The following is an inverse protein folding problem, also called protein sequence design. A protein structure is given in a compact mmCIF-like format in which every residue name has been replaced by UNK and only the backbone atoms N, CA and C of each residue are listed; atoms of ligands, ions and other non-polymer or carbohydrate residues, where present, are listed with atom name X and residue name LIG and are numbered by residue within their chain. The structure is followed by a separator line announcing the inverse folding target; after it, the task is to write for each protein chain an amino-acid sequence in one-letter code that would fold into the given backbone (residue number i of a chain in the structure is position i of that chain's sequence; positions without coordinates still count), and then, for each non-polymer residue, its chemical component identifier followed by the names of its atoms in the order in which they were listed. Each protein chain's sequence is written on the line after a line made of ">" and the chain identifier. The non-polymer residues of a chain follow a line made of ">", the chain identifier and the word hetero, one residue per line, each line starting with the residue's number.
data_IF_199657086761
#
_entry.id   IF_199657086761
#
_cell.length_a   1.000
_cell.length_b   1.000
_cell.length_c   1.000
_cell.angle_alpha   90.00
_cell.angle_beta   90.00
_cell.angle_gamma   90.00
#
_symmetry.space_group_name_H-M   'P 1'
#
loop_
_entity.id
_entity.type
_entity.pdbx_description
1 polymer ?
#
# COMPACT_ATOMS: atom_id res chain seq x y z
N UNK A 1 6.08 13.32 6.97
CA UNK A 1 5.07 13.99 7.30
C UNK A 1 3.67 12.91 7.65
N UNK A 2 3.09 13.19 8.88
CA UNK A 2 1.80 12.24 9.41
C UNK A 2 0.65 12.63 8.41
N UNK A 3 -0.01 12.08 7.71
CA UNK A 3 -0.81 12.37 7.33
C UNK A 3 -2.27 11.78 7.81
N UNK A 4 -3.58 12.25 7.43
CA UNK A 4 -4.85 11.52 8.28
C UNK A 4 -5.65 11.41 6.98
N UNK A 5 -6.07 10.48 6.98
CA UNK A 5 -7.53 9.93 6.08
C UNK A 5 -9.23 9.38 6.66
N UNK A 6 -9.97 9.84 6.42
CA UNK A 6 -10.98 10.18 7.35
C UNK A 6 -11.65 10.47 8.22
N UNK A 7 -12.54 9.83 8.80
CA UNK A 7 -13.05 10.91 9.81
C UNK A 7 -12.78 10.66 12.01
N UNK A 8 -13.80 11.22 12.17
CA UNK A 8 -13.10 11.05 14.15
C UNK A 8 -13.49 9.64 14.66
N UNK A 9 -14.46 9.04 13.51
CA UNK A 9 -14.47 7.60 13.95
C UNK A 9 -13.85 6.59 13.45
N UNK A 10 -13.75 6.75 11.95
CA UNK A 10 -12.92 6.07 10.99
C UNK A 10 -11.97 6.95 10.37
N UNK A 11 -11.00 6.21 10.88
CA UNK A 11 -9.66 7.23 9.99
C UNK A 11 -8.32 6.22 10.40
N UNK A 12 -7.05 6.40 9.34
CA UNK A 12 -5.84 6.30 9.44
C UNK A 12 -5.30 7.51 9.49
N UNK A 13 -3.99 7.24 10.13
CA UNK A 13 -2.81 8.08 10.37
C UNK A 13 -1.19 7.29 9.09
N UNK A 14 -1.07 8.01 8.50
CA UNK A 14 0.55 7.11 8.06
C UNK A 14 1.31 8.35 7.19
N UNK A 15 2.55 7.96 7.26
CA UNK A 15 3.65 8.74 6.83
C UNK A 15 3.83 8.28 5.57
N UNK A 16 3.82 9.21 4.47
CA UNK A 16 3.65 9.59 3.05
C UNK A 16 4.97 9.18 2.68
N UNK A 17 6.42 9.52 3.85
CA UNK A 17 7.69 9.06 3.15
C UNK A 17 8.13 8.01 3.77
N UNK A 18 8.38 6.81 2.31
CA UNK A 18 8.70 5.58 3.07
C UNK A 18 10.50 5.55 3.49
N UNK A 19 10.70 4.53 4.02
CA UNK A 19 11.90 4.05 4.65
C UNK A 19 12.40 3.32 3.00
N UNK A 20 13.97 3.17 3.19
CA UNK A 20 14.52 2.13 2.46
C UNK A 20 14.27 0.67 2.52
N UNK A 21 14.16 0.16 3.62
CA UNK A 21 13.76 -1.22 3.73
C UNK A 21 12.14 -1.78 3.45
N UNK A 22 11.14 -0.47 3.75
CA UNK A 22 10.20 -0.26 2.53
C UNK A 22 10.02 -0.59 1.47
N UNK A 23 10.60 0.94 0.81
CA UNK A 23 10.20 0.65 -0.73
C UNK A 23 11.09 -1.09 -1.15
N UNK A 24 12.72 -1.45 -0.95
CA UNK A 24 12.99 -2.51 -1.45
C UNK A 24 12.17 -3.58 -0.81
N UNK A 25 11.37 -3.71 0.44
CA UNK A 25 10.56 -5.08 0.69
C UNK A 25 8.97 -4.95 -0.79
N UNK A 26 8.30 -3.72 -0.93
CA UNK A 26 7.46 -3.77 -2.25
C UNK A 26 8.05 -3.54 -3.65
N UNK A 27 9.14 -3.38 -3.81
CA UNK A 27 9.57 -4.08 -5.18
C UNK A 27 9.98 -5.73 -5.06
N UNK A 28 10.28 -6.04 -4.10
CA UNK A 28 10.48 -7.52 -4.40
C UNK A 28 9.22 -8.54 -4.15
N UNK A 29 8.47 -7.62 -3.57
CA UNK A 29 7.38 -8.73 -3.46
C UNK A 29 6.21 -8.46 -4.84
N UNK A 30 6.39 -6.85 -5.92
CA UNK A 30 5.91 -6.81 -7.23
C UNK A 30 6.25 -7.85 -8.23
N UNK A 31 7.29 -8.50 -7.71
CA UNK A 31 8.37 -9.59 -8.37
C UNK A 31 7.58 -10.73 -8.93
N UNK A 32 7.51 -11.65 -9.88
CA UNK A 32 6.96 -12.34 -9.77
C UNK A 32 7.36 -13.33 -9.21
N UNK A 33 6.80 -14.68 -8.43
CA UNK A 33 7.17 -15.09 -7.76
C UNK A 33 7.46 -16.38 -8.16
N UNK A 34 7.60 -17.05 -9.49
CA UNK A 34 8.81 -17.81 -9.76
C UNK A 34 8.85 -17.87 -11.35
N UNK A 35 10.17 -17.86 -12.06
CA UNK A 35 10.35 -18.60 -13.18
C UNK A 35 10.51 -19.47 -13.28
N UNK A 36 9.57 -20.20 -14.50
CA UNK A 36 9.65 -21.48 -14.91
C UNK A 36 9.61 -21.43 -16.91
N UNK A 37 10.77 -22.22 -16.97
CA UNK A 37 10.75 -22.37 -18.32
C UNK A 37 10.43 -23.68 -18.44
N UNK A 38 9.33 -24.03 -19.02
CA UNK A 38 8.94 -25.35 -19.85
C UNK A 38 9.07 -25.81 -21.01
N UNK A 39 9.54 -26.42 -21.58
CA UNK A 39 9.10 -26.61 -22.83
C UNK A 39 9.71 -25.93 -24.00
N UNK A 40 10.04 -24.14 -23.68
CA UNK A 40 10.06 -23.21 -24.36
C UNK A 40 9.77 -22.43 -24.60
N UNK A 41 8.40 -22.41 -23.39
CA UNK A 41 7.65 -21.06 -23.27
C UNK A 41 7.92 -20.48 -22.02
N UNK A 42 8.56 -18.98 -21.29
CA UNK A 42 8.56 -18.43 -20.29
C UNK A 42 7.58 -17.96 -19.66
N UNK A 43 6.98 -18.95 -18.61
CA UNK A 43 5.36 -18.45 -17.87
C UNK A 43 5.80 -17.80 -16.99
N UNK A 44 5.27 -16.74 -16.83
CA UNK A 44 5.17 -16.13 -15.14
C UNK A 44 4.04 -16.39 -14.63
N UNK A 45 4.19 -17.59 -13.45
CA UNK A 45 2.94 -17.39 -12.31
C UNK A 45 2.62 -16.83 -11.27
N UNK A 46 1.99 -15.37 -11.56
CA UNK A 46 1.93 -15.08 -10.14
C UNK A 46 0.64 -15.60 -9.30
N UNK A 47 0.87 -16.72 -8.59
CA UNK A 47 0.08 -17.20 -7.85
C UNK A 47 -0.18 -16.12 -6.97
N UNK A 48 -2.09 -16.62 -6.54
CA UNK A 48 -2.95 -15.90 -5.56
C UNK A 48 -1.95 -15.29 -4.15
N UNK A 49 -1.35 -14.25 -4.21
CA UNK A 49 -0.41 -13.94 -3.29
C UNK A 49 -1.58 -13.89 -2.32
N UNK A 50 -1.03 -14.54 -1.00
CA UNK A 50 -1.96 -14.24 0.26
C UNK A 50 -1.99 -12.46 0.79
N UNK A 51 -2.38 -11.65 1.20
CA UNK A 51 -2.71 -10.21 1.13
C UNK A 51 -0.82 -9.87 2.21
N UNK A 52 -0.80 -10.45 3.11
CA UNK A 52 0.54 -10.37 3.67
C UNK A 52 1.88 -10.63 2.98
N UNK A 53 1.81 -11.10 1.86
CA UNK A 53 2.82 -11.18 1.01
C UNK A 53 2.61 -10.04 -0.29
N UNK A 54 1.95 -9.28 -0.49
CA UNK A 54 1.33 -8.23 -1.34
C UNK A 54 2.31 -6.94 -1.40
N UNK A 55 2.52 -6.55 -2.11
CA UNK A 55 3.51 -5.34 -2.64
C UNK A 55 2.62 -3.97 -1.14
N UNK A 56 1.07 -4.04 -1.35
CA UNK A 56 0.44 -3.04 -1.08
C UNK A 56 0.35 -3.24 1.04
N UNK A 57 0.51 -4.67 1.16
CA UNK A 57 0.69 -4.74 2.46
C UNK A 57 1.97 -4.34 3.08
N UNK A 58 3.01 -4.61 2.82
CA UNK A 58 5.12 -3.97 3.01
C UNK A 58 4.65 -2.32 2.65
N UNK A 59 3.44 -1.65 1.86
CA UNK A 59 3.18 -0.17 2.36
C UNK A 59 2.79 0.06 3.53
N UNK A 60 1.35 -0.39 3.25
CA UNK A 60 0.28 -0.15 4.61
C UNK A 60 1.77 -0.50 5.82
N UNK A 61 2.25 -1.72 5.87
CA UNK A 61 2.89 -2.13 7.43
C UNK A 61 3.47 -1.31 7.82
N UNK A 62 4.50 -0.72 6.83
CA UNK A 62 5.78 0.16 6.90
C UNK A 62 5.39 2.01 7.29
N UNK A 63 4.08 2.16 6.65
CA UNK A 63 3.80 3.41 6.41
C UNK A 63 3.12 4.17 7.64
N UNK A 64 1.79 2.80 7.97
CA UNK A 64 0.62 3.59 9.25
C UNK A 64 1.07 3.54 10.30
N UNK A 65 0.72 4.50 10.81
CA UNK A 65 1.19 4.24 12.38
C UNK A 65 0.24 4.97 13.12
N UNK A 66 -1.43 4.90 12.83
CA UNK A 66 -2.74 4.52 13.64
C UNK A 66 -3.53 4.36 12.74
N UNK A 67 -4.20 3.35 13.24
CA UNK A 67 -6.01 2.97 13.09
C UNK A 67 -6.71 2.89 13.59
N UNK A 68 -7.51 3.74 13.53
CA UNK A 68 -9.05 4.15 14.22
C UNK A 68 -10.40 3.77 13.60
N UNK A 69 -11.23 2.95 14.39
CA UNK A 69 -12.45 2.20 14.02
C UNK A 69 -13.22 2.28 14.86
N UNK A 70 -14.58 2.56 14.45
CA UNK A 70 -15.81 2.59 15.74
C UNK A 70 -15.35 3.71 16.69
N UNK A 71 -14.34 4.76 16.30
CA UNK A 71 -13.76 5.72 17.76
C UNK A 71 -12.98 4.86 18.37
N UNK A 72 -12.42 3.58 18.14
CA UNK A 72 -11.53 2.55 18.90
C UNK A 72 -10.18 2.89 18.21
N UNK A 73 -9.12 2.65 18.81
CA UNK A 73 -7.86 2.63 18.15
C UNK A 73 -7.50 1.30 18.52
N UNK A 74 -7.39 0.80 17.00
CA UNK A 74 -6.70 -0.77 16.70
C UNK A 74 -5.53 -1.04 16.26
N UNK A 75 -4.81 0.07 16.27
CA UNK A 75 -3.70 0.28 16.24
C UNK A 75 -2.90 1.36 16.44
N UNK A 76 -1.89 1.49 17.11
CA UNK A 76 -1.01 3.06 16.73
C UNK A 76 0.72 2.47 16.97
N UNK A 77 1.48 2.87 15.96
CA UNK A 77 2.52 2.37 16.36
C UNK A 77 3.65 3.72 17.64
N UNK A 78 4.28 2.66 18.32
CA UNK A 78 5.17 3.04 19.34
C UNK A 78 6.17 3.56 19.43
N UNK A 79 6.81 4.06 19.74
CA UNK A 79 8.32 4.58 19.89
C UNK A 79 9.31 3.88 19.04
N UNK A 80 8.86 2.50 18.68
CA UNK A 80 10.13 1.51 17.85
C UNK A 80 9.64 1.40 16.20
N UNK A 81 10.77 2.23 15.37
CA UNK A 81 9.86 1.91 13.79
C UNK A 81 10.15 0.78 13.28
N UNK A 82 10.19 -0.56 14.49
CA UNK A 82 10.21 -1.82 14.23
C UNK A 82 8.81 -2.04 14.07
N UNK A 83 7.80 -1.59 14.65
CA UNK A 83 6.65 -1.94 15.33
C UNK A 83 5.80 -1.81 13.64
N UNK A 84 5.27 -2.47 13.56
CA UNK A 84 4.87 -2.58 11.99
C UNK A 84 3.19 -3.25 12.40
N UNK A 85 2.40 -2.88 11.69
CA UNK A 85 1.01 -3.14 11.94
C UNK A 85 0.80 -4.38 11.46
N UNK A 86 0.32 -5.53 12.69
CA UNK A 86 -0.14 -7.25 12.71
C UNK A 86 -0.94 -7.37 11.34
N UNK A 87 -0.34 -8.08 10.85
CA UNK A 87 -2.06 -8.52 9.57
C UNK A 87 -3.05 -8.66 10.12
N UNK A 88 -3.29 -9.10 11.19
CA UNK A 88 -4.86 -9.84 11.72
C UNK A 88 -5.06 -8.47 12.38
N UNK A 89 -4.62 -7.41 12.34
CA UNK A 89 -5.42 -5.79 12.98
C UNK A 89 -5.82 -5.31 11.07
N UNK A 90 -4.84 -5.68 9.98
CA UNK A 90 -5.89 -5.05 8.64
C UNK A 90 -6.78 -6.29 8.08
N UNK A 91 -6.59 -7.42 8.36
CA UNK A 91 -7.81 -8.51 8.21
C UNK A 91 -9.51 -7.75 8.96
N UNK A 92 -9.11 -7.03 10.01
CA UNK A 92 -10.27 -7.08 10.54
C UNK A 92 -10.99 -5.66 10.25
N UNK A 93 -10.22 -5.07 9.42
CA UNK A 93 -10.15 -3.56 9.34
C UNK A 93 -11.68 -3.79 8.05
N UNK A 94 -12.97 -3.22 8.10
CA UNK A 94 -13.88 -3.36 6.66
C UNK A 94 -13.75 -1.39 7.04
N UNK A 95 -14.75 -0.49 7.53
CA UNK A 95 -14.85 0.84 7.27
C UNK A 95 -13.56 1.54 7.00
N UNK A 96 -12.21 0.89 7.25
CA UNK A 96 -11.13 2.08 6.92
C UNK A 96 -10.41 1.61 5.25
N UNK A 97 -11.13 0.06 5.03
CA UNK A 97 -11.06 -0.34 3.50
C UNK A 97 -10.45 1.07 2.46
N UNK A 98 -11.62 1.64 2.11
CA UNK A 98 -11.02 2.74 0.93
C UNK A 98 -9.70 3.87 1.77
N UNK A 99 -9.93 3.78 2.85
CA UNK A 99 -8.64 5.05 3.78
C UNK A 99 -7.51 3.46 3.14
N UNK A 100 -7.41 2.83 3.47
CA UNK A 100 -6.04 2.23 2.89
C UNK A 100 -5.72 2.05 1.74
N UNK A 101 -6.58 1.84 0.93
CA UNK A 101 -6.70 1.82 -0.81
C UNK A 101 -5.72 3.19 -0.72
N UNK A 102 -6.59 4.35 -0.26
CA UNK A 102 -6.03 5.89 -0.46
C UNK A 102 -4.62 6.38 -0.34
N UNK A 103 -4.15 5.49 1.10
CA UNK A 103 -2.99 5.76 1.29
C UNK A 103 -2.27 5.19 0.81
N UNK A 104 -2.42 4.13 0.07
CA UNK A 104 -1.33 3.05 -0.59
C UNK A 104 -0.89 4.17 -2.09
N UNK A 105 -2.18 4.04 -2.86
CA UNK A 105 -1.91 5.57 -3.82
C UNK A 105 -1.12 6.72 -3.54
N UNK A 106 -1.37 7.18 -2.55
CA UNK A 106 -0.97 8.37 -2.26
C UNK A 106 0.71 8.11 -2.00
N UNK A 107 1.07 6.83 -1.09
CA UNK A 107 2.25 6.84 -1.09
C UNK A 107 2.95 6.07 -2.26
N UNK A 108 2.32 5.39 -3.25
CA UNK A 108 3.05 4.86 -4.63
C UNK A 108 3.21 5.92 -5.45
N UNK A 109 2.25 7.40 -5.85
CA UNK A 109 2.53 8.13 -6.02
C UNK A 109 3.60 9.47 -5.69
N UNK A 110 3.63 9.53 -4.14
CA UNK A 110 4.64 10.28 -3.99
C UNK A 110 5.95 10.08 -3.86
N UNK A 111 6.28 8.79 -3.96
CA UNK A 111 7.28 8.18 -4.27
C UNK A 111 7.95 7.45 -5.63
N UNK A 112 7.52 7.65 -6.43
CA UNK A 112 6.78 7.39 -8.21
C UNK A 112 7.36 5.75 -7.87
N UNK A 113 6.82 5.03 -7.14
CA UNK A 113 6.94 3.61 -7.19
C UNK A 113 5.90 2.79 -8.38
N UNK A 114 5.23 3.69 -8.92
CA UNK A 114 4.14 3.01 -9.94
C UNK A 114 4.00 4.12 -11.42
N UNK A 115 5.07 4.47 -11.77
CA UNK A 115 4.61 5.69 -12.87
C UNK A 115 4.13 5.59 -14.38
N UNK A 116 4.00 4.29 -14.36
CA UNK A 116 2.94 3.81 -15.29
C UNK A 116 1.89 4.26 -15.54
N UNK A 117 1.16 4.24 -14.08
CA UNK A 117 -0.20 4.40 -13.99
C UNK A 117 -0.39 5.75 -13.47
N UNK A 118 0.47 6.72 -12.79
CA UNK A 118 0.49 8.05 -13.01
C UNK A 118 0.17 8.95 -14.33
N UNK A 119 1.35 8.22 -15.03
CA UNK A 119 1.58 8.95 -16.29
C UNK A 119 0.09 8.63 -17.17
N UNK A 120 -0.93 7.85 -17.04
CA UNK A 120 -1.31 7.63 -17.58
C UNK A 120 -2.95 8.37 -17.12
N UNK A 121 -3.01 8.19 -16.17
CA UNK A 121 -4.50 8.89 -15.35
C UNK A 121 -3.73 10.53 -15.77
N UNK A 122 -2.98 11.01 -15.92
CA UNK A 122 -2.28 11.79 -16.35
C UNK A 122 -3.03 12.62 -17.10
N UNK A 123 -2.71 11.45 -18.45
CA UNK A 123 -2.74 11.97 -19.74
C UNK A 123 -4.47 11.83 -20.09
N UNK A 124 -4.93 11.01 -19.25
CA UNK A 124 -6.96 11.02 -19.51
C UNK A 124 -7.48 12.50 -18.81
N UNK A 125 -6.96 12.77 -17.75
CA UNK A 125 -6.94 14.01 -17.52
C UNK A 125 -7.06 15.03 -18.40
N UNK A 126 -5.58 15.15 -18.50
CA UNK A 126 -5.49 16.33 -19.50
C UNK A 126 -6.40 16.48 -20.62
N UNK A 127 -6.73 14.98 -21.21
CA UNK A 127 -7.67 14.67 -22.34
C UNK A 127 -9.31 15.46 -22.12
N UNK A 128 -9.55 15.42 -20.80
CA UNK A 128 -10.68 15.35 -20.36
C UNK A 128 -10.90 17.43 -20.05
N UNK A 129 -9.81 17.92 -20.00
CA UNK A 129 -9.53 19.54 -20.15
C UNK A 129 -9.57 20.08 -21.59
N UNK A 130 -9.36 19.37 -22.45
CA UNK A 130 -9.31 20.36 -23.64
C UNK A 130 -10.69 19.86 -24.55
N UNK A 131 -11.82 19.43 -24.41
CA UNK A 131 -12.86 18.98 -24.51
C UNK A 131 -13.66 19.95 -23.91
#
# INVERSE_FOLDING_TARGET
>A
MIKRLGNDKNHIEYNDKITYGTKKSYENKKKPNSFRVDGGEVGFEMNAVEFYKSAEFALISGCLTKLVENGEVKFERGSNPRNTVPYEVICDVIENSENLDKMVEDIEEKNNLNPRTTAAIKKEIEAEKND
#
